data_IF_699282231153
#
_entry.id   IF_699282231153
#
_cell.length_a   1.000
_cell.length_b   1.000
_cell.length_c   1.000
_cell.angle_alpha   90.00
_cell.angle_beta   90.00
_cell.angle_gamma   90.00
#
_symmetry.space_group_name_H-M   'P 1'
#
loop_
_entity.id
_entity.type
_entity.pdbx_description
1 polymer ?
#
# COMPACT_ATOMS: atom_id res chain seq x y z
N UNK A 1 20.47 -11.90 4.61
CA UNK A 1 19.16 -12.28 3.32
C UNK A 1 18.49 -10.73 2.44
N UNK A 2 18.84 -10.88 1.23
CA UNK A 2 18.15 -9.33 0.46
C UNK A 2 17.11 -10.18 -0.19
N UNK A 3 16.08 -9.44 -0.01
CA UNK A 3 14.90 -10.36 -0.14
C UNK A 3 13.83 -9.17 -1.74
N UNK A 4 13.14 -9.49 -2.53
CA UNK A 4 12.33 -8.86 -3.31
C UNK A 4 11.21 -8.48 -3.52
N UNK A 5 10.21 -7.79 -3.28
CA UNK A 5 8.89 -7.65 -3.78
C UNK A 5 8.25 -6.89 -4.32
N UNK A 6 6.93 -6.79 -4.46
CA UNK A 6 6.10 -5.88 -5.43
C UNK A 6 6.24 -4.28 -5.16
N UNK A 7 6.49 -4.59 -3.99
CA UNK A 7 6.95 -2.91 -3.43
C UNK A 7 5.15 -2.49 -2.36
N UNK A 8 5.05 -1.57 -2.85
CA UNK A 8 4.02 -0.48 -2.08
C UNK A 8 2.82 -0.74 -2.91
N UNK A 9 1.64 -1.53 -2.40
CA UNK A 9 0.41 -2.57 -3.12
C UNK A 9 -0.22 -1.07 -3.47
N UNK A 10 -0.82 0.47 -2.53
CA UNK A 10 -1.28 1.77 -3.65
C UNK A 10 -1.03 2.54 -4.51
N UNK A 11 -1.57 1.80 -5.24
CA UNK A 11 -1.29 2.19 -6.86
C UNK A 11 -1.57 3.53 -7.11
N UNK A 12 -2.55 3.87 -6.32
CA UNK A 12 -2.53 5.27 -6.51
C UNK A 12 -3.01 6.01 -5.05
N UNK A 13 -1.73 6.74 -4.25
CA UNK A 13 -1.90 6.61 -2.77
C UNK A 13 -2.42 8.15 -2.47
N UNK A 14 -3.06 8.91 -1.85
CA UNK A 14 -3.82 9.65 -1.87
C UNK A 14 -3.34 9.77 -0.04
N UNK A 15 -3.11 11.00 0.77
CA UNK A 15 -3.69 10.85 2.60
C UNK A 15 -4.37 10.59 3.23
N UNK A 16 -5.71 9.79 2.18
CA UNK A 16 -6.49 9.13 2.68
C UNK A 16 -6.37 7.93 2.54
N UNK A 17 -5.60 7.34 1.91
CA UNK A 17 -4.85 5.78 1.82
C UNK A 17 -4.59 5.28 3.10
N UNK A 18 -4.76 4.30 3.40
CA UNK A 18 -4.17 3.74 4.16
C UNK A 18 -2.56 3.51 4.19
N UNK A 19 -1.44 4.37 5.29
CA UNK A 19 -0.37 4.15 5.33
C UNK A 19 0.29 3.26 5.93
N UNK A 20 -0.54 1.62 6.33
CA UNK A 20 0.40 0.78 7.54
C UNK A 20 1.35 0.41 6.57
N UNK A 21 1.52 -0.05 4.83
CA UNK A 21 2.98 -0.13 4.47
C UNK A 21 4.11 0.29 4.66
N UNK A 22 3.93 1.39 4.97
CA UNK A 22 5.14 2.81 5.60
C UNK A 22 5.90 2.56 7.17
N UNK A 23 5.41 1.46 7.70
CA UNK A 23 5.49 1.66 8.96
C UNK A 23 5.57 0.05 9.56
N UNK A 24 6.29 -0.45 10.46
CA UNK A 24 5.70 -1.58 10.93
C UNK A 24 5.16 -1.86 11.65
N UNK A 25 4.12 -2.44 10.92
CA UNK A 25 2.50 -2.52 11.37
C UNK A 25 2.45 -4.48 10.94
N UNK A 26 2.93 -4.92 10.60
CA UNK A 26 2.59 -6.51 9.84
C UNK A 26 4.15 -7.20 9.72
N UNK A 27 4.18 -8.64 10.05
CA UNK A 27 5.43 -9.83 10.01
C UNK A 27 5.72 -9.47 8.23
N UNK A 28 4.35 -9.38 7.62
CA UNK A 28 4.87 -9.87 5.93
C UNK A 28 5.67 -8.83 5.23
N UNK A 29 6.29 -7.81 5.75
CA UNK A 29 6.79 -6.53 5.59
C UNK A 29 8.31 -7.34 5.71
N UNK A 30 9.12 -7.15 4.68
CA UNK A 30 10.81 -7.75 4.88
C UNK A 30 11.64 -7.40 4.94
N UNK A 31 11.49 -5.80 5.41
CA UNK A 31 12.35 -5.39 5.69
C UNK A 31 12.19 -4.74 7.11
N UNK A 32 11.08 -5.43 7.92
CA UNK A 32 10.86 -5.42 9.59
C UNK A 32 10.34 -6.96 10.01
N UNK A 33 9.85 -7.88 9.36
CA UNK A 33 9.13 -8.77 10.10
C UNK A 33 8.80 -9.19 11.47
N UNK A 34 10.08 -8.86 12.38
CA UNK A 34 10.03 -8.54 13.64
C UNK A 34 9.06 -7.83 14.56
N UNK A 35 9.45 -6.32 14.31
CA UNK A 35 9.00 -5.32 14.33
C UNK A 35 6.91 -5.31 14.09
N UNK A 36 7.15 -5.71 12.66
CA UNK A 36 5.90 -5.36 12.56
C UNK A 36 4.94 -6.63 13.42
N UNK A 37 5.77 -8.10 13.69
CA UNK A 37 4.81 -8.99 13.78
C UNK A 37 4.53 -8.47 15.92
N UNK A 38 5.26 -7.39 16.06
CA UNK A 38 5.20 -7.23 17.68
C UNK A 38 4.09 -6.00 17.24
N UNK A 39 4.17 -5.23 16.15
CA UNK A 39 2.97 -4.16 16.60
C UNK A 39 1.58 -4.71 16.52
N UNK A 40 1.73 -6.18 15.16
CA UNK A 40 0.58 -6.92 14.95
C UNK A 40 -0.14 -7.58 16.30
N UNK A 41 0.88 -8.60 17.37
CA UNK A 41 0.38 -9.23 18.25
C UNK A 41 0.26 -8.34 19.81
N UNK A 42 0.70 -7.07 19.48
CA UNK A 42 0.24 -6.09 20.74
C UNK A 42 1.57 -6.57 21.81
N UNK A 43 2.74 -6.59 21.35
CA UNK A 43 3.80 -6.94 22.19
C UNK A 43 4.00 -8.44 22.37
N UNK A 44 2.81 -9.58 21.96
CA UNK A 44 2.94 -10.94 22.55
C UNK A 44 4.05 -11.78 21.77
N UNK A 45 4.44 -11.50 20.57
CA UNK A 45 5.51 -12.43 19.57
C UNK A 45 6.21 -10.93 18.94
N UNK A 46 7.55 -11.25 18.43
CA UNK A 46 8.64 -10.62 17.77
C UNK A 46 9.82 -9.76 18.67
N UNK A 47 9.70 -8.38 18.07
CA UNK A 47 11.06 -7.77 18.96
C UNK A 47 10.18 -6.05 18.68
N UNK A 48 10.12 -5.58 20.25
CA UNK A 48 9.88 -3.89 19.82
C UNK A 48 11.15 -3.29 19.14
N UNK A 49 10.53 -2.29 18.39
CA UNK A 49 11.27 -1.12 17.27
C UNK A 49 11.96 -0.58 18.22
N UNK A 50 13.86 -1.24 17.67
CA UNK A 50 14.81 -0.33 18.40
C UNK A 50 15.42 0.89 17.22
N UNK A 51 14.56 0.80 16.47
CA UNK A 51 15.39 2.69 15.50
C UNK A 51 14.34 3.29 15.80
N UNK A 52 14.41 4.60 16.39
CA UNK A 52 13.96 5.43 16.63
C UNK A 52 12.99 5.60 15.17
N UNK A 53 13.77 6.12 14.04
CA UNK A 53 12.61 6.42 13.03
C UNK A 53 11.32 5.28 12.38
N UNK A 54 11.53 4.10 12.93
CA UNK A 54 10.63 2.73 12.66
C UNK A 54 10.14 3.47 13.48
N UNK A 55 10.16 3.71 15.02
CA UNK A 55 9.09 3.91 16.09
C UNK A 55 8.23 5.11 16.14
N UNK A 56 8.87 6.27 15.42
CA UNK A 56 8.22 7.50 14.53
C UNK A 56 7.17 7.04 13.57
N UNK A 57 7.42 6.14 12.64
CA UNK A 57 6.70 5.74 12.18
C UNK A 57 5.37 4.78 12.49
N UNK A 58 5.95 4.45 13.58
CA UNK A 58 4.55 3.63 14.16
C UNK A 58 3.55 4.83 14.91
N UNK A 59 3.57 5.70 15.47
CA UNK A 59 3.30 6.71 16.32
C UNK A 59 2.43 7.79 14.79
N UNK A 60 2.90 7.68 13.67
CA UNK A 60 2.20 8.62 12.84
C UNK A 60 1.36 7.63 12.39
N UNK A 61 1.81 6.36 11.98
CA UNK A 61 0.70 5.53 11.38
C UNK A 61 -0.49 5.37 12.66
N UNK A 62 -0.49 5.20 13.68
CA UNK A 62 -1.30 5.38 14.77
C UNK A 62 -2.25 7.03 14.76
N UNK A 63 -1.26 7.69 14.64
CA UNK A 63 -2.00 9.03 14.27
C UNK A 63 -2.86 9.17 13.39
N UNK A 64 -2.67 8.81 12.00
CA UNK A 64 -3.26 8.72 10.77
C UNK A 64 -4.89 8.08 11.01
N UNK A 65 -4.53 6.71 11.95
CA UNK A 65 -5.76 5.91 11.98
C UNK A 65 -6.92 6.78 12.75
N UNK A 66 -6.26 7.97 13.78
CA UNK A 66 -7.14 8.19 14.95
C UNK A 66 -7.73 9.88 14.36
N UNK A 67 -6.63 10.29 13.23
CA UNK A 67 -7.18 11.53 12.52
C UNK A 67 -8.23 11.86 11.59
N UNK A 68 -9.34 12.63 12.08
CA UNK A 68 -10.36 12.73 11.28
C UNK A 68 -10.44 13.66 10.04
N UNK A 69 -9.17 14.92 10.15
CA UNK A 69 -9.02 15.87 8.99
C UNK A 69 -8.06 15.64 7.85
N UNK A 70 -8.22 15.74 6.57
CA UNK A 70 -7.93 15.18 5.33
C UNK A 70 -6.09 16.13 5.54
N UNK A 71 -6.48 17.42 5.83
CA UNK A 71 -5.14 18.24 6.14
C UNK A 71 -4.28 17.58 7.41
N UNK A 72 -4.47 16.91 8.69
CA UNK A 72 -3.58 16.11 9.38
C UNK A 72 -3.26 15.11 8.30
N UNK A 73 -3.82 13.89 8.28
CA UNK A 73 -3.81 12.84 7.14
C UNK A 73 -2.71 12.94 6.13
N UNK A 74 -2.50 14.50 5.30
CA UNK A 74 -1.65 15.01 4.51
C UNK A 74 -0.30 15.28 4.87
N UNK A 75 -0.29 15.67 6.19
CA UNK A 75 0.77 16.01 6.47
C UNK A 75 1.87 14.85 7.40
N UNK A 76 0.81 14.08 7.84
CA UNK A 76 1.40 12.83 8.35
C UNK A 76 1.73 12.03 7.21
N UNK A 77 1.07 11.91 6.41
CA UNK A 77 1.57 11.23 4.46
C UNK A 77 3.15 11.70 4.46
N UNK A 78 3.28 12.79 4.23
CA UNK A 78 4.43 13.76 4.19
C UNK A 78 5.19 13.37 5.03
N UNK A 79 5.26 13.78 6.05
CA UNK A 79 6.55 12.71 7.12
C UNK A 79 7.08 11.55 7.63
N UNK A 80 5.95 10.62 7.34
CA UNK A 80 6.67 9.92 6.93
C UNK A 80 6.94 9.36 5.66
N UNK A 81 6.87 9.63 3.95
CA UNK A 81 7.89 9.39 2.91
C UNK A 81 8.89 10.58 3.24
N UNK A 82 8.87 11.33 3.91
CA UNK A 82 10.54 11.90 4.25
C UNK A 82 11.43 11.10 5.01
N UNK A 83 10.68 10.29 6.31
CA UNK A 83 11.71 9.32 6.85
C UNK A 83 11.88 8.34 5.92
N UNK A 84 11.17 8.26 4.55
CA UNK A 84 11.01 6.56 3.98
C UNK A 84 12.50 7.41 3.22
N UNK A 85 12.43 8.41 2.87
CA UNK A 85 13.73 8.85 2.06
C UNK A 85 14.79 9.18 2.81
N UNK A 86 15.14 9.18 3.57
CA UNK A 86 16.06 9.73 4.65
C UNK A 86 16.85 8.46 4.91
N UNK A 87 16.03 7.37 5.42
CA UNK A 87 16.62 6.34 6.09
C UNK A 87 16.98 4.87 4.93
N UNK A 88 16.02 4.54 3.93
CA UNK A 88 16.63 3.71 3.03
C UNK A 88 15.87 2.70 3.13
N UNK A 89 14.69 2.57 4.15
CA UNK A 89 13.93 1.11 4.53
C UNK A 89 13.73 0.37 3.73
N UNK A 90 13.92 0.54 2.41
CA UNK A 90 13.56 0.28 1.03
C UNK A 90 14.32 0.28 -0.34
N UNK A 91 15.19 0.03 -1.18
CA UNK A 91 15.34 0.72 -2.43
C UNK A 91 14.56 0.29 -3.44
N UNK A 92 13.93 1.49 -3.66
CA UNK A 92 12.58 0.84 -5.40
C UNK A 92 13.61 0.87 -6.71
N UNK A 93 12.94 0.07 -7.22
CA UNK A 93 13.93 -0.30 -8.30
C UNK A 93 13.08 -0.33 -9.92
N UNK A 94 11.83 -0.60 -9.59
CA UNK A 94 10.71 0.01 -10.49
C UNK A 94 9.54 0.30 -10.17
N UNK A 95 8.95 1.26 -10.79
CA UNK A 95 7.09 1.49 -10.23
C UNK A 95 6.59 2.14 -11.56
N UNK A 96 5.37 2.04 -11.67
CA UNK A 96 4.45 1.92 -12.78
C UNK A 96 4.56 1.17 -13.78
N UNK A 97 4.40 -0.43 -13.65
CA UNK A 97 4.47 -1.29 -14.62
C UNK A 97 3.05 -1.56 -15.45
N UNK A 98 2.81 -1.43 -16.48
CA UNK A 98 1.94 -1.81 -17.46
C UNK A 98 1.20 -2.90 -17.29
N UNK A 99 0.04 -3.35 -16.41
CA UNK A 99 -0.64 -4.52 -16.39
C UNK A 99 -0.98 -4.84 -18.14
N UNK A 100 -0.66 -6.16 -18.51
CA UNK A 100 -1.53 -6.12 -19.47
C UNK A 100 -2.65 -6.86 -19.44
N UNK A 101 -3.94 -7.23 -19.84
CA UNK A 101 -4.91 -7.24 -19.69
C UNK A 101 -5.67 -8.16 -20.94
N UNK A 102 -5.55 -9.30 -21.28
CA UNK A 102 -6.63 -9.66 -22.54
C UNK A 102 -7.94 -9.90 -22.24
N UNK A 103 -8.74 -9.42 -23.06
CA UNK A 103 -10.31 -9.12 -23.16
C UNK A 103 -10.69 -9.53 -24.41
N UNK A 104 -12.10 -10.13 -24.47
CA UNK A 104 -12.24 -10.96 -25.51
C UNK A 104 -13.09 -9.43 -26.61
N UNK A 105 -12.94 -9.20 -28.04
CA UNK A 105 -13.62 -8.41 -28.68
C UNK A 105 -15.07 -8.39 -28.57
N UNK A 106 -15.90 -9.51 -28.18
CA UNK A 106 -17.12 -9.68 -27.92
C UNK A 106 -17.63 -8.48 -26.25
N UNK A 107 -16.82 -8.96 -25.51
CA UNK A 107 -16.83 -8.41 -24.28
C UNK A 107 -16.69 -6.67 -24.30
N UNK A 108 -17.86 -6.02 -24.02
CA UNK A 108 -18.28 -4.74 -24.21
C UNK A 108 -18.16 -4.04 -22.75
N UNK A 109 -18.13 -2.68 -22.71
CA UNK A 109 -17.89 -2.02 -21.02
C UNK A 109 -16.55 -2.14 -20.69
N UNK A 110 -15.75 -2.48 -21.36
CA UNK A 110 -13.98 -3.01 -20.56
C UNK A 110 -13.69 -1.93 -20.99
N UNK A 111 -13.08 -0.81 -19.90
CA UNK A 111 -11.94 0.20 -20.48
C UNK A 111 -10.39 -0.34 -21.28
N UNK A 112 -10.11 0.63 -22.21
CA UNK A 112 -8.85 0.40 -23.05
C UNK A 112 -8.13 0.29 -21.94
N UNK A 113 -7.98 1.44 -20.91
CA UNK A 113 -6.93 1.96 -20.25
C UNK A 113 -7.84 2.07 -18.88
N UNK A 114 -7.06 1.09 -17.75
CA UNK A 114 -7.55 1.04 -16.43
C UNK A 114 -6.54 1.12 -15.30
N UNK A 115 -7.07 1.41 -14.39
CA UNK A 115 -6.20 1.24 -13.16
C UNK A 115 -6.13 -0.31 -12.55
N UNK A 116 -5.48 -0.95 -12.07
CA UNK A 116 -5.12 -2.41 -11.90
C UNK A 116 -4.32 -2.42 -10.53
N UNK A 117 -5.27 -2.32 -9.23
CA UNK A 117 -4.43 -2.37 -7.80
C UNK A 117 -5.32 -3.04 -7.31
N UNK A 118 -4.91 -3.53 -5.89
CA UNK A 118 -5.36 -4.72 -4.84
C UNK A 118 -6.08 -3.49 -4.36
N UNK A 119 -5.47 -2.62 -3.49
CA UNK A 119 -6.11 -1.55 -2.73
C UNK A 119 -6.40 -0.06 -3.17
N UNK A 120 -7.23 1.00 -3.20
CA UNK A 120 -8.32 0.26 -3.08
C UNK A 120 -8.98 -0.19 -4.17
N UNK A 121 -8.44 -0.64 -4.89
CA UNK A 121 -9.33 -0.58 -6.08
C UNK A 121 -10.17 -1.94 -7.19
N UNK A 122 -9.77 -3.44 -5.79
CA UNK A 122 -9.98 -4.71 -6.12
C UNK A 122 -9.99 -5.30 -7.25
N UNK A 123 -8.61 -5.12 -7.61
CA UNK A 123 -8.28 -5.28 -9.36
C UNK A 123 -9.24 -4.50 -10.10
N UNK A 124 -10.21 -5.05 -10.81
CA UNK A 124 -10.84 -4.54 -11.16
C UNK A 124 -12.30 -4.20 -10.96
N UNK A 125 -12.64 -4.31 -9.55
CA UNK A 125 -13.48 -3.89 -8.80
C UNK A 125 -14.62 -2.10 -8.83
N UNK A 126 -13.59 -1.22 -8.91
CA UNK A 126 -13.69 0.44 -9.30
C UNK A 126 -14.06 0.62 -11.00
N UNK A 127 -13.93 -0.84 -11.60
CA UNK A 127 -14.66 -0.13 -13.20
C UNK A 127 -15.68 -1.24 -13.41
N UNK A 128 -16.73 -1.44 -12.06
CA UNK A 128 -17.85 -1.81 -12.42
C UNK A 128 -18.11 -3.28 -13.25
N UNK A 129 -17.29 -4.50 -12.63
CA UNK A 129 -17.45 -5.72 -13.75
C UNK A 129 -19.01 -6.00 -14.02
N UNK A 130 -19.92 -5.86 -13.25
CA UNK A 130 -20.98 -6.47 -13.09
C UNK A 130 -22.15 -5.66 -14.38
N UNK A 131 -21.26 -4.21 -14.85
CA UNK A 131 -21.66 -3.77 -16.32
C UNK A 131 -21.00 -4.17 -17.53
N UNK A 132 -20.62 -4.81 -17.09
CA UNK A 132 -19.64 -5.52 -19.02
C UNK A 132 -20.40 -7.09 -19.31
N UNK A 133 -20.31 -7.19 -20.49
CA UNK A 133 -21.41 -7.62 -20.70
C UNK A 133 -21.29 -8.49 -22.72
N UNK A 134 -21.31 -9.16 -23.15
CA UNK A 134 -20.88 -10.16 -24.28
C UNK A 134 -21.82 -9.87 -25.28
N UNK A 135 -21.28 -9.23 -26.36
CA UNK A 135 -22.27 -9.22 -27.55
C UNK A 135 -22.86 -10.73 -28.24
N UNK A 136 -23.58 -10.29 -29.06
CA UNK A 136 -24.30 -11.12 -29.80
C UNK A 136 -23.39 -11.90 -30.55
N UNK A 137 -23.35 -13.33 -31.09
CA UNK A 137 -22.48 -13.76 -31.76
C UNK A 137 -21.97 -13.35 -33.69
#
# INVERSE_FOLDING_TARGET
MMSIWAGLENGIPTAESNPGELAPTNQQQLQWPRWGQFFENQGRAGEPTDVAQAQRLLDLYQAWVNSVSVENKTEIWKEMLEIHADQMFTIGLVAGVSQLVVASNRLRNVPETAIYNWEPGAMFGVHRPDTFWFASP
#
